data_IF_251477671369
#
_entry.id   IF_251477671369
#
_cell.length_a   1.000
_cell.length_b   1.000
_cell.length_c   1.000
_cell.angle_alpha   90.00
_cell.angle_beta   90.00
_cell.angle_gamma   90.00
#
_symmetry.space_group_name_H-M   'P 1'
#
loop_
_entity.id
_entity.type
_entity.pdbx_description
1 polymer ?
#
# COMPACT_ATOMS: atom_id res chain seq x y z
N UNK A 1 -0.69 -9.27 -13.38
CA UNK A 1 0.39 -8.20 -12.83
C UNK A 1 0.50 -7.39 -13.26
N UNK A 2 0.20 -6.31 -14.00
CA UNK A 2 -0.16 -4.92 -14.39
C UNK A 2 -0.65 -4.40 -13.02
N UNK A 3 -2.26 -4.71 -13.35
CA UNK A 3 -3.35 -4.62 -11.99
C UNK A 3 -2.64 -4.20 -10.55
N UNK A 4 -1.32 -5.49 -10.30
CA UNK A 4 -0.45 -5.29 -9.24
C UNK A 4 0.24 -4.36 -8.69
N UNK A 5 1.03 -4.11 -9.48
CA UNK A 5 2.38 -3.03 -10.06
C UNK A 5 1.80 -1.88 -9.97
N UNK A 6 0.46 -1.79 -10.11
CA UNK A 6 -0.04 -0.37 -10.18
C UNK A 6 -0.99 -0.18 -8.95
N UNK A 7 -1.21 -1.34 -8.09
CA UNK A 7 -1.88 -1.23 -6.83
C UNK A 7 -0.38 -0.66 -5.77
N UNK A 8 0.57 -1.77 -5.74
CA UNK A 8 1.73 -1.36 -4.77
C UNK A 8 2.30 -0.41 -5.61
N UNK A 9 2.25 0.54 -6.18
CA UNK A 9 3.05 2.05 -6.96
C UNK A 9 1.95 2.76 -6.28
N UNK A 10 0.49 2.70 -6.63
CA UNK A 10 -0.51 3.71 -5.95
C UNK A 10 -0.20 3.47 -4.20
N UNK A 11 -0.09 2.43 -3.79
CA UNK A 11 -0.01 2.11 -1.82
C UNK A 11 1.20 3.06 -2.00
N UNK A 12 2.37 2.87 -2.64
CA UNK A 12 3.71 3.79 -1.86
C UNK A 12 3.84 5.29 -1.81
N UNK A 13 2.83 5.83 -3.36
CA UNK A 13 2.14 7.07 -3.37
C UNK A 13 1.55 7.79 -1.79
N UNK A 14 0.70 6.87 -1.39
CA UNK A 14 0.11 6.97 -0.48
C UNK A 14 0.58 7.06 0.99
N UNK A 15 1.53 6.03 1.19
CA UNK A 15 2.33 5.58 2.38
C UNK A 15 3.40 7.09 3.05
N UNK A 16 4.24 7.61 1.46
CA UNK A 16 4.92 8.63 1.56
C UNK A 16 4.33 9.32 1.30
N UNK A 17 2.94 10.13 1.20
CA UNK A 17 2.55 11.24 1.50
C UNK A 17 1.95 11.05 2.44
N UNK A 18 1.29 10.23 3.25
CA UNK A 18 0.28 10.03 4.63
C UNK A 18 1.92 10.34 5.68
N UNK A 19 2.59 9.33 5.65
CA UNK A 19 3.50 9.13 6.32
C UNK A 19 4.23 9.96 6.60
N UNK A 20 4.44 10.90 5.67
CA UNK A 20 5.16 12.16 5.57
C UNK A 20 4.47 12.95 6.79
N UNK A 21 3.94 13.41 6.54
CA UNK A 21 2.67 14.38 7.64
C UNK A 21 2.01 13.77 9.14
N UNK A 22 2.30 12.36 9.15
CA UNK A 22 1.74 12.06 10.31
C UNK A 22 3.23 11.45 11.32
N UNK A 23 4.36 10.80 10.68
CA UNK A 23 5.34 10.15 11.22
C UNK A 23 6.70 11.43 11.19
N UNK A 24 7.00 11.98 9.99
CA UNK A 24 8.40 12.17 9.25
C UNK A 24 8.41 13.32 9.85
N UNK A 25 7.13 14.22 9.87
CA UNK A 25 6.72 15.95 10.30
C UNK A 25 6.92 15.54 12.02
N UNK A 26 7.20 15.01 12.58
CA UNK A 26 7.05 14.91 13.98
C UNK A 26 8.58 13.82 14.58
N UNK A 27 9.00 14.04 13.47
CA UNK A 27 10.99 13.24 13.78
C UNK A 27 10.46 11.19 14.43
N UNK A 28 9.27 11.17 13.78
CA UNK A 28 9.14 9.69 14.26
C UNK A 28 9.31 8.60 12.70
N UNK A 29 10.41 8.71 12.50
CA UNK A 29 11.46 7.78 11.66
C UNK A 29 10.93 6.60 10.72
N UNK A 30 10.83 5.60 12.60
CA UNK A 30 10.52 4.45 12.97
C UNK A 30 9.15 4.17 12.37
N UNK A 31 7.98 5.12 12.66
CA UNK A 31 6.88 4.81 11.89
C UNK A 31 6.50 4.89 10.48
N UNK A 32 7.00 6.17 9.50
CA UNK A 32 6.98 6.25 8.29
C UNK A 32 7.58 4.81 7.75
N UNK A 33 8.64 4.27 8.47
CA UNK A 33 9.72 3.38 7.81
C UNK A 33 8.02 2.08 7.75
N UNK A 34 7.67 1.85 8.62
CA UNK A 34 6.35 0.31 8.48
C UNK A 34 5.82 1.21 7.81
N UNK A 35 4.78 2.42 7.73
CA UNK A 35 4.08 2.42 6.57
C UNK A 35 4.26 2.26 5.46
N UNK A 36 5.45 2.37 5.07
CA UNK A 36 6.01 2.79 3.47
C UNK A 36 5.68 1.19 3.32
N UNK A 37 6.32 0.28 4.17
CA UNK A 37 6.37 -1.27 3.65
C UNK A 37 4.90 -1.62 3.91
N UNK A 38 4.26 -1.20 5.02
CA UNK A 38 3.08 -2.20 5.11
C UNK A 38 1.86 -1.46 4.01
N UNK A 39 1.84 -0.49 4.13
CA UNK A 39 0.99 0.10 3.04
C UNK A 39 0.65 -0.52 2.01
N UNK A 40 1.91 -0.28 1.29
CA UNK A 40 2.08 -1.19 -0.29
C UNK A 40 1.29 -2.90 -0.38
N UNK A 41 1.86 -3.37 0.49
CA UNK A 41 1.80 -4.71 0.85
C UNK A 41 0.10 -4.88 0.91
N UNK A 42 -0.61 -4.14 1.90
CA UNK A 42 -1.88 -4.17 2.25
C UNK A 42 -3.00 -3.95 0.64
N UNK A 43 -2.23 -2.70 -0.14
CA UNK A 43 -2.80 -2.19 -1.14
C UNK A 43 -2.59 -3.69 -2.44
N UNK A 44 -1.41 -4.51 -2.66
CA UNK A 44 -1.49 -5.54 -3.35
C UNK A 44 -2.61 -6.72 -2.79
N UNK A 45 -2.91 -6.92 -1.66
CA UNK A 45 -3.30 -8.07 -0.75
C UNK A 45 -4.83 -7.90 -1.00
N UNK A 46 -5.28 -6.94 -1.20
CA UNK A 46 -6.43 -6.80 -1.19
C UNK A 46 -6.91 -6.92 -3.03
N UNK A 47 -6.09 -6.51 -4.04
CA UNK A 47 -5.84 -6.45 -5.07
C UNK A 47 -5.88 -7.99 -5.77
N UNK A 48 -5.08 -8.57 -5.09
CA UNK A 48 -4.97 -10.23 -4.91
C UNK A 48 -6.60 -11.02 -4.56
N UNK A 49 -7.01 -10.43 -3.11
CA UNK A 49 -8.36 -11.43 -3.04
C UNK A 49 -9.22 -10.64 -3.71
N UNK A 50 -9.18 -9.71 -4.67
CA UNK A 50 -10.61 -9.00 -5.44
C UNK A 50 -10.38 -10.09 -6.70
N UNK A 51 -9.04 -10.48 -7.38
CA UNK A 51 -8.62 -11.22 -8.47
C UNK A 51 -8.98 -12.83 -7.84
N UNK A 52 -9.08 -12.82 -6.45
CA UNK A 52 -9.24 -13.95 -6.41
C UNK A 52 -11.32 -14.46 -6.57
N UNK A 53 -11.90 -13.77 -6.05
CA UNK A 53 -13.56 -13.52 -5.48
C UNK A 53 -13.74 -13.28 -6.89
N UNK A 54 -13.18 -12.47 -7.88
CA UNK A 54 -13.54 -12.25 -9.39
C UNK A 54 -13.38 -13.39 -10.25
N UNK A 55 -12.67 -14.19 -10.21
CA UNK A 55 -12.13 -15.92 -10.51
C UNK A 55 -13.43 -16.56 -10.10
N UNK A 56 -13.69 -16.27 -8.75
CA UNK A 56 -14.89 -17.69 -8.18
C UNK A 56 -15.94 -17.14 -9.15
N UNK A 57 -16.51 -15.98 -9.31
CA UNK A 57 -17.62 -15.42 -10.15
C UNK A 57 -17.92 -15.85 -11.32
N UNK A 58 -16.76 -16.31 -11.84
CA UNK A 58 -17.02 -16.20 -13.23
C UNK A 58 -17.07 -17.94 -13.87
#
# INVERSE_FOLDING_TARGET
MRSVLQAFLAGLIIAAVWGYFTDLRHGNTTGFLIKIIIIPIGFVFVEMIQMLISKKKK
#
